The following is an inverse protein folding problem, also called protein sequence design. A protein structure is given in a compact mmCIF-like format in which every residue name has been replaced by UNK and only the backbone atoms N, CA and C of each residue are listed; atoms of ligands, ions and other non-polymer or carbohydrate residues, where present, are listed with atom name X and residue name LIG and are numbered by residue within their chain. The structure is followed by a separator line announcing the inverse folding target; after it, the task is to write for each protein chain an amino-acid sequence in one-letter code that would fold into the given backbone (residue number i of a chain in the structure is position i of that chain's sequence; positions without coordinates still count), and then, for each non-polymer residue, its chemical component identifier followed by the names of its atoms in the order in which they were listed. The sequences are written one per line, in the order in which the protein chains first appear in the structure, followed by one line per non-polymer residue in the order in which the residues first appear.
data_IF_186213208229
#
_entry.id   IF_186213208229
#
_cell.length_a   1.000
_cell.length_b   1.000
_cell.length_c   1.000
_cell.angle_alpha   90.00
_cell.angle_beta   90.00
_cell.angle_gamma   90.00
#
_symmetry.space_group_name_H-M   'P 1'
#
loop_
_entity.id
_entity.type
_entity.pdbx_description
1 polymer ?
#
# COMPACT_ATOMS: atom_id res chain seq x y z
N UNK A 1 -20.93 33.53 -21.26
CA UNK A 1 -21.89 34.50 -22.31
C UNK A 1 -23.25 33.53 -22.40
N UNK A 2 -23.85 33.91 -22.12
CA UNK A 2 -25.61 32.94 -22.26
C UNK A 2 -26.14 33.38 -23.63
N UNK A 3 -26.38 32.27 -23.65
CA UNK A 3 -27.65 31.47 -25.30
C UNK A 3 -27.78 32.69 -25.54
N UNK A 4 -28.82 33.44 -25.04
CA UNK A 4 -29.46 34.73 -25.33
C UNK A 4 -28.41 35.91 -25.80
N UNK A 5 -27.04 36.32 -25.08
CA UNK A 5 -26.22 37.23 -25.94
C UNK A 5 -25.95 36.91 -27.16
N UNK A 6 -25.69 35.38 -27.45
CA UNK A 6 -25.17 34.97 -28.79
C UNK A 6 -26.09 35.10 -29.81
N UNK A 7 -27.30 35.05 -29.41
CA UNK A 7 -28.59 35.36 -30.07
C UNK A 7 -28.91 36.37 -30.99
N UNK A 8 -28.43 37.78 -29.53
CA UNK A 8 -28.47 38.81 -29.84
C UNK A 8 -27.64 39.31 -30.63
N UNK A 9 -26.49 38.91 -30.36
CA UNK A 9 -25.37 39.28 -31.22
C UNK A 9 -25.16 38.88 -33.03
N UNK A 10 -25.82 37.59 -33.07
CA UNK A 10 -26.16 37.06 -34.40
C UNK A 10 -27.45 38.23 -35.17
N UNK A 11 -28.23 38.77 -34.28
CA UNK A 11 -29.44 39.35 -35.25
C UNK A 11 -28.98 40.73 -35.41
N UNK A 12 -27.64 40.78 -34.77
CA UNK A 12 -27.39 41.95 -35.02
C UNK A 12 -25.77 42.30 -36.17
N UNK A 13 -26.18 41.01 -36.83
CA UNK A 13 -25.17 40.95 -37.82
C UNK A 13 -25.39 41.45 -38.89
N UNK A 14 -25.03 42.26 -39.96
CA UNK A 14 -25.69 42.74 -41.22
C UNK A 14 -25.24 41.73 -42.47
N UNK A 15 -25.98 40.75 -42.65
CA UNK A 15 -25.40 39.93 -43.64
C UNK A 15 -25.98 40.07 -45.04
N UNK A 16 -24.97 39.36 -45.67
CA UNK A 16 -25.24 39.88 -47.15
C UNK A 16 -26.66 39.70 -47.76
N UNK A 17 -27.25 40.30 -48.70
CA UNK A 17 -28.87 40.37 -49.19
C UNK A 17 -29.00 38.82 -49.98
N UNK A 18 -28.16 37.91 -50.40
CA UNK A 18 -27.75 36.38 -50.61
C UNK A 18 -28.46 35.88 -49.54
N UNK A 19 -27.89 35.85 -48.43
CA UNK A 19 -27.96 34.90 -46.93
C UNK A 19 -28.83 35.56 -46.61
N UNK A 20 -29.77 36.54 -46.33
CA UNK A 20 -30.39 37.10 -45.15
C UNK A 20 -31.24 36.15 -44.88
N UNK A 21 -32.56 35.29 -45.99
CA UNK A 21 -33.22 34.69 -45.91
C UNK A 21 -33.36 33.71 -45.52
N UNK A 22 -31.79 32.86 -45.30
CA UNK A 22 -31.43 31.92 -44.75
C UNK A 22 -31.21 32.00 -43.20
N UNK A 23 -30.33 33.30 -43.16
CA UNK A 23 -29.67 33.35 -41.65
C UNK A 23 -31.42 33.90 -40.94
N UNK A 24 -32.12 34.34 -41.53
CA UNK A 24 -33.62 34.62 -40.31
C UNK A 24 -34.40 33.40 -40.20
N UNK A 25 -34.23 32.48 -41.09
CA UNK A 25 -34.91 31.52 -41.03
C UNK A 25 -34.06 30.53 -39.95
N UNK A 26 -32.65 30.28 -39.97
CA UNK A 26 -31.65 29.81 -39.09
C UNK A 26 -31.90 30.21 -37.79
N UNK A 27 -32.05 31.63 -37.41
CA UNK A 27 -31.93 32.19 -36.36
C UNK A 27 -33.48 31.64 -35.72
N UNK A 28 -34.81 31.81 -37.14
CA UNK A 28 -36.26 31.53 -36.04
C UNK A 28 -35.68 30.02 -35.46
N UNK A 29 -35.30 28.99 -36.26
CA UNK A 29 -35.33 27.71 -35.64
C UNK A 29 -34.50 27.21 -34.39
N UNK A 30 -33.35 28.42 -33.99
CA UNK A 30 -32.26 28.46 -33.10
C UNK A 30 -32.88 28.78 -31.90
N UNK A 31 -34.15 30.01 -31.92
CA UNK A 31 -34.64 30.36 -30.93
C UNK A 31 -36.10 29.48 -30.66
N UNK A 32 -36.59 29.18 -31.82
CA UNK A 32 -37.73 27.89 -31.09
C UNK A 32 -37.00 26.97 -30.69
N UNK A 33 -35.66 26.19 -30.96
CA UNK A 33 -35.21 25.10 -29.95
C UNK A 33 -34.71 26.09 -29.06
N UNK A 34 -34.40 26.70 -28.47
CA UNK A 34 -34.07 27.39 -27.18
C UNK A 34 -35.07 27.39 -26.21
N UNK A 35 -36.00 28.18 -27.00
CA UNK A 35 -37.35 28.26 -26.02
C UNK A 35 -38.17 27.07 -25.94
N UNK A 36 -37.82 26.09 -26.66
CA UNK A 36 -38.48 24.43 -26.61
C UNK A 36 -37.58 23.42 -25.96
N UNK A 37 -36.29 23.74 -25.38
CA UNK A 37 -35.76 23.54 -24.40
C UNK A 37 -35.45 24.34 -23.05
N UNK A 38 -36.14 24.05 -21.94
CA UNK A 38 -35.83 24.29 -20.95
C UNK A 38 -34.65 24.73 -20.29
N UNK A 39 -33.72 25.34 -20.64
CA UNK A 39 -32.16 25.67 -20.16
C UNK A 39 -31.92 25.56 -18.59
N UNK A 40 -32.90 26.11 -17.95
CA UNK A 40 -33.33 26.04 -16.45
C UNK A 40 -33.10 24.60 -16.42
N UNK A 41 -34.12 23.93 -16.90
CA UNK A 41 -34.54 21.96 -16.81
C UNK A 41 -32.78 21.39 -16.84
N UNK A 42 -32.58 21.93 -18.03
CA UNK A 42 -31.48 21.08 -18.60
C UNK A 42 -30.35 21.00 -17.88
N UNK A 43 -29.94 22.19 -16.71
CA UNK A 43 -28.87 22.90 -15.90
C UNK A 43 -29.39 21.90 -14.62
N UNK A 44 -30.31 22.25 -14.46
CA UNK A 44 -31.12 21.17 -13.28
C UNK A 44 -30.31 19.88 -13.41
N UNK A 45 -30.78 19.18 -14.75
CA UNK A 45 -30.53 17.52 -15.28
C UNK A 45 -28.87 17.11 -15.41
N UNK A 46 -27.94 18.40 -16.10
CA UNK A 46 -26.64 18.34 -15.64
C UNK A 46 -26.40 18.11 -14.29
N UNK A 47 -26.56 18.95 -13.57
CA UNK A 47 -26.08 19.14 -12.49
C UNK A 47 -26.41 17.54 -11.50
N UNK A 48 -27.52 16.81 -11.85
CA UNK A 48 -27.80 15.81 -11.37
C UNK A 48 -27.27 14.59 -12.10
N UNK A 49 -26.66 15.00 -13.50
CA UNK A 49 -25.69 14.07 -13.98
C UNK A 49 -24.62 14.15 -13.14
N UNK A 50 -23.67 15.21 -13.29
CA UNK A 50 -22.79 15.42 -12.73
C UNK A 50 -22.77 14.62 -10.98
N UNK A 51 -23.47 15.17 -10.36
CA UNK A 51 -23.60 14.34 -8.76
C UNK A 51 -23.49 12.65 -9.07
N UNK A 52 -24.28 12.24 -9.99
CA UNK A 52 -24.48 10.94 -10.11
C UNK A 52 -22.96 9.93 -10.85
N UNK A 53 -22.45 11.04 -11.71
CA UNK A 53 -20.97 10.55 -12.34
C UNK A 53 -20.15 10.64 -11.62
N UNK A 54 -19.93 11.69 -10.79
CA UNK A 54 -18.93 12.23 -9.86
C UNK A 54 -17.89 11.08 -9.07
N UNK A 55 -19.07 10.62 -8.20
CA UNK A 55 -18.73 9.59 -7.62
C UNK A 55 -17.37 8.33 -8.57
N UNK A 56 -18.13 8.01 -9.70
CA UNK A 56 -17.28 7.24 -10.62
C UNK A 56 -16.10 7.56 -11.41
N UNK A 57 -16.19 8.87 -11.65
CA UNK A 57 -15.21 9.62 -12.15
C UNK A 57 -14.00 10.14 -10.90
N UNK A 58 -14.76 10.20 -10.00
CA UNK A 58 -13.57 10.36 -8.69
C UNK A 58 -12.56 9.07 -9.03
N UNK A 59 -13.60 7.64 -8.17
CA UNK A 59 -13.03 6.70 -8.88
C UNK A 59 -11.96 6.33 -9.60
N UNK A 60 -12.32 6.57 -11.00
CA UNK A 60 -11.34 6.11 -11.78
C UNK A 60 -10.35 7.06 -11.97
N UNK A 61 -10.27 8.50 -11.81
CA UNK A 61 -9.43 9.24 -11.67
C UNK A 61 -8.12 9.03 -10.89
N UNK A 62 -8.83 9.27 -9.72
CA UNK A 62 -7.96 8.58 -8.10
C UNK A 62 -6.41 7.87 -8.94
N UNK A 63 -6.78 6.84 -9.42
CA UNK A 63 -5.57 6.13 -10.16
C UNK A 63 -4.64 6.59 -11.07
N UNK A 64 -5.44 7.23 -11.79
CA UNK A 64 -4.76 8.13 -12.87
C UNK A 64 -3.97 9.46 -12.12
N UNK A 65 -4.20 10.01 -11.34
CA UNK A 65 -3.84 10.73 -10.78
C UNK A 65 -2.73 10.67 -9.75
N UNK A 66 -2.67 9.43 -8.95
CA UNK A 66 -1.78 8.63 -8.61
C UNK A 66 -0.39 8.56 -9.56
N UNK A 67 -0.75 8.22 -10.59
CA UNK A 67 0.67 7.72 -11.36
C UNK A 67 0.65 9.25 -11.80
N UNK A 68 -0.17 10.20 -12.31
CA UNK A 68 0.39 11.41 -12.29
C UNK A 68 1.75 12.23 -11.32
N UNK A 69 1.20 11.63 -10.05
CA UNK A 69 2.33 11.89 -9.01
C UNK A 69 3.75 11.48 -8.87
N UNK A 70 3.52 10.07 -9.32
CA UNK A 70 4.42 9.55 -9.88
C UNK A 70 5.68 9.85 -10.28
N UNK A 71 5.16 10.20 -12.02
CA UNK A 71 5.96 11.24 -12.68
C UNK A 71 6.32 12.67 -12.47
N UNK A 72 5.32 13.28 -11.44
CA UNK A 72 5.49 14.69 -10.64
C UNK A 72 7.01 14.08 -9.97
N UNK A 73 7.17 13.23 -9.53
CA UNK A 73 8.27 12.67 -8.80
C UNK A 73 9.47 12.38 -9.73
N UNK A 74 9.43 11.75 -10.52
CA UNK A 74 10.43 11.44 -11.47
C UNK A 74 10.57 12.74 -12.46
N UNK A 75 9.97 13.26 -12.79
CA UNK A 75 10.22 15.06 -13.13
C UNK A 75 10.96 15.77 -11.89
N UNK A 76 11.16 15.61 -11.30
CA UNK A 76 11.70 16.36 -9.44
C UNK A 76 12.70 15.92 -9.86
N UNK A 77 12.85 14.68 -9.49
CA UNK A 77 14.31 14.11 -9.50
C UNK A 77 15.14 14.47 -10.66
N UNK A 78 14.46 13.97 -11.73
CA UNK A 78 15.46 15.25 -12.99
C UNK A 78 16.04 16.36 -13.07
N UNK A 79 14.47 16.94 -12.90
CA UNK A 79 15.09 18.42 -11.94
C UNK A 79 16.18 19.03 -11.21
N UNK A 80 16.16 18.04 -10.19
CA UNK A 80 17.05 17.94 -9.33
C UNK A 80 18.36 17.66 -9.32
N UNK A 81 18.55 16.79 -10.30
CA UNK A 81 19.56 15.78 -10.78
C UNK A 81 20.52 16.99 -11.88
N UNK A 82 19.29 17.66 -12.60
CA UNK A 82 20.60 18.51 -13.60
C UNK A 82 20.78 19.56 -13.14
N UNK A 83 19.99 20.03 -11.81
CA UNK A 83 20.45 21.42 -11.02
C UNK A 83 21.84 21.28 -10.18
N UNK A 84 21.97 19.91 -9.96
CA UNK A 84 22.76 19.49 -9.06
C UNK A 84 24.06 19.07 -9.37
N UNK A 85 24.07 18.68 -10.84
CA UNK A 85 25.39 17.89 -11.72
C UNK A 85 26.97 18.35 -11.23
N UNK A 86 26.69 19.94 -10.68
CA UNK A 86 27.75 20.99 -10.33
C UNK A 86 28.22 20.56 -9.03
N UNK A 87 27.40 20.11 -8.48
CA UNK A 87 27.88 19.74 -7.18
C UNK A 87 27.93 18.46 -6.02
N UNK A 88 27.26 17.23 -8.04
CA UNK A 88 27.59 16.11 -7.24
C UNK A 88 29.10 15.74 -7.33
N UNK A 89 29.75 16.31 -7.74
CA UNK A 89 31.51 16.64 -7.72
C UNK A 89 31.98 16.47 -6.49
N UNK A 90 31.31 17.45 -5.84
CA UNK A 90 31.59 17.42 -4.08
C UNK A 90 31.32 17.31 -3.14
N UNK A 91 29.88 16.82 -3.64
CA UNK A 91 28.98 15.62 -2.24
C UNK A 91 28.28 14.42 -2.64
N UNK A 92 29.22 13.66 -1.87
CA UNK A 92 28.74 12.35 -1.82
C UNK A 92 27.18 11.40 -1.33
N UNK A 93 26.78 12.69 -0.85
CA UNK A 93 25.22 12.87 -0.57
C UNK A 93 24.14 13.57 -1.24
N UNK A 94 24.38 13.52 -2.29
CA UNK A 94 23.58 13.98 -3.56
C UNK A 94 22.09 13.02 -3.64
N UNK A 95 22.15 11.95 -3.43
CA UNK A 95 20.95 11.37 -3.55
C UNK A 95 19.93 10.80 -2.25
N UNK A 96 20.41 11.64 -1.13
CA UNK A 96 20.16 11.68 0.19
C UNK A 96 18.98 12.84 0.08
N UNK A 97 19.11 13.97 0.12
CA UNK A 97 18.33 15.11 0.30
C UNK A 97 17.48 14.83 -1.12
N UNK A 98 17.34 13.64 -1.99
CA UNK A 98 16.48 13.71 -3.14
C UNK A 98 15.25 12.72 -2.28
N UNK A 99 15.93 11.48 -1.82
CA UNK A 99 15.22 10.40 -1.05
C UNK A 99 14.51 11.21 0.11
N UNK A 100 15.07 12.16 0.81
CA UNK A 100 14.13 12.56 2.07
C UNK A 100 13.29 13.61 1.93
N UNK A 101 12.98 14.44 0.80
CA UNK A 101 12.22 14.93 0.02
C UNK A 101 11.92 14.13 -0.55
N UNK A 102 11.45 13.21 -1.19
CA UNK A 102 10.22 12.41 -1.72
C UNK A 102 9.91 11.76 -0.60
N UNK A 103 10.32 10.91 0.15
CA UNK A 103 10.25 10.64 1.73
C UNK A 103 9.01 11.17 2.36
N UNK A 104 9.46 12.53 2.20
CA UNK A 104 8.84 13.79 3.70
C UNK A 104 7.53 13.67 2.50
N UNK A 105 7.45 13.72 0.86
CA UNK A 105 6.29 14.33 0.37
C UNK A 105 4.96 12.67 0.40
N UNK A 106 5.52 11.65 0.54
CA UNK A 106 4.98 10.10 0.50
C UNK A 106 4.19 9.66 2.19
N UNK A 107 5.03 10.59 2.87
CA UNK A 107 4.84 10.62 4.98
C UNK A 107 3.63 11.77 4.55
N UNK A 108 3.49 12.70 4.01
CA UNK A 108 2.63 13.67 3.92
C UNK A 108 1.06 13.05 3.07
N UNK A 109 1.67 12.32 1.89
CA UNK A 109 0.49 11.91 1.31
C UNK A 109 -0.14 10.56 2.69
N UNK A 110 0.93 10.14 3.00
CA UNK A 110 0.04 8.81 3.84
C UNK A 110 -0.73 9.24 4.80
N UNK A 111 0.09 10.88 5.70
CA UNK A 111 -1.19 11.32 6.22
C UNK A 111 -1.99 11.97 6.36
N UNK A 112 -2.33 12.71 5.16
CA UNK A 112 -3.28 13.17 4.41
C UNK A 112 -4.79 12.59 4.16
N UNK A 113 -4.17 11.42 3.54
CA UNK A 113 -4.75 10.77 2.21
C UNK A 113 -5.81 9.26 3.49
N UNK A 114 -4.69 8.42 3.77
CA UNK A 114 -4.94 7.59 4.36
C UNK A 114 -4.65 7.48 5.70
N UNK A 115 -4.46 8.92 6.76
CA UNK A 115 -4.06 9.09 8.14
C UNK A 115 -3.17 7.22 8.54
N UNK A 116 -2.09 7.30 7.48
CA UNK A 116 -1.42 6.37 7.82
C UNK A 116 -0.65 6.54 8.68
N UNK A 117 -0.16 5.21 9.54
CA UNK A 117 0.27 4.75 11.23
C UNK A 117 1.40 3.43 10.79
N UNK A 118 2.65 3.87 11.31
CA UNK A 118 2.91 2.75 11.34
C UNK A 118 3.39 2.29 12.71
N UNK A 119 3.49 0.78 12.73
CA UNK A 119 3.25 0.19 14.63
C UNK A 119 4.79 -0.92 14.09
N UNK A 120 5.71 -1.20 15.44
CA UNK A 120 6.35 -1.87 15.14
C UNK A 120 8.03 -1.19 14.79
N UNK A 121 8.24 -0.23 14.50
CA UNK A 121 9.26 0.59 14.47
C UNK A 121 10.56 0.12 14.67
N UNK A 122 10.28 -0.30 16.35
CA UNK A 122 11.26 -0.69 17.42
C UNK A 122 11.83 -2.17 16.80
N UNK A 123 11.09 -2.96 15.98
CA UNK A 123 11.17 -4.28 15.54
C UNK A 123 12.76 -4.14 14.21
N UNK A 124 12.68 -2.74 13.82
CA UNK A 124 13.48 -2.65 12.83
C UNK A 124 14.69 -2.17 13.59
N UNK A 125 16.13 -2.85 13.09
CA UNK A 125 17.74 -2.87 13.51
C UNK A 125 17.91 -1.55 13.08
N UNK A 126 18.65 -0.82 14.09
CA UNK A 126 19.35 0.47 13.84
C UNK A 126 20.38 0.36 12.82
N UNK A 127 21.02 -0.71 12.82
CA UNK A 127 22.06 -1.86 12.09
C UNK A 127 22.27 -2.76 11.75
N UNK A 128 22.94 -3.50 10.96
CA UNK A 128 22.65 -4.65 10.01
C UNK A 128 21.54 -4.82 9.49
N UNK A 129 21.48 -6.00 8.67
CA UNK A 129 20.01 -6.33 7.85
C UNK A 129 18.83 -6.83 8.13
N UNK A 130 18.22 -6.45 7.38
CA UNK A 130 16.63 -7.43 7.83
C UNK A 130 15.79 -7.22 6.56
N UNK A 131 15.19 -8.42 6.51
CA UNK A 131 14.33 -8.89 5.57
C UNK A 131 12.74 -8.94 5.66
N UNK A 132 12.51 -7.66 5.36
CA UNK A 132 10.74 -7.55 5.31
C UNK A 132 9.69 -8.28 4.35
N UNK A 133 8.90 -9.36 4.84
CA UNK A 133 8.12 -10.19 4.23
C UNK A 133 6.64 -9.58 4.46
N UNK A 134 6.13 -9.26 3.01
CA UNK A 134 4.74 -8.87 3.08
C UNK A 134 3.97 -9.19 2.67
N UNK A 135 2.37 -8.77 3.17
CA UNK A 135 0.99 -9.09 2.20
C UNK A 135 1.18 -8.01 0.85
N UNK A 136 0.56 -8.34 -0.20
CA UNK A 136 0.95 -7.58 -1.56
C UNK A 136 -0.73 -7.19 -1.69
N UNK A 137 -0.75 -5.84 -1.18
CA UNK A 137 -2.11 -4.94 -1.63
C UNK A 137 -1.99 -4.80 -3.06
N UNK A 138 -3.49 -4.61 -4.03
CA UNK A 138 -3.77 -4.19 -5.18
C UNK A 138 -2.44 -2.95 -5.61
N UNK A 139 -2.20 -2.32 -5.04
CA UNK A 139 -0.97 -1.17 -5.60
C UNK A 139 -0.33 -1.07 -3.75
N UNK A 140 0.96 -1.41 -3.98
CA UNK A 140 2.09 -0.94 -2.74
C UNK A 140 1.96 0.47 -2.45
N UNK A 141 1.17 1.01 -1.83
CA UNK A 141 1.02 2.22 -1.20
C UNK A 141 1.81 2.51 -0.16
N UNK A 142 1.43 1.38 0.68
CA UNK A 142 2.01 0.59 1.96
C UNK A 142 3.27 1.16 2.35
N UNK A 143 4.51 0.15 0.92
CA UNK A 143 5.70 0.29 0.81
C UNK A 143 6.30 1.43 0.71
N UNK A 144 5.48 2.19 0.18
CA UNK A 144 6.59 3.38 -0.20
C UNK A 144 5.82 4.58 1.49
N UNK A 145 4.83 4.47 2.26
CA UNK A 145 4.93 5.05 3.43
C UNK A 145 5.66 4.03 4.83
N UNK A 146 6.18 2.96 4.53
CA UNK A 146 6.95 2.38 5.12
C UNK A 146 8.59 2.93 4.95
N UNK A 147 8.80 2.85 3.58
CA UNK A 147 10.02 3.37 3.37
C UNK A 147 10.22 4.81 3.43
N UNK A 148 9.08 5.79 3.54
CA UNK A 148 9.64 6.89 3.96
C UNK A 148 9.14 6.94 5.63
N UNK A 149 8.41 6.61 6.48
CA UNK A 149 8.93 6.54 7.81
C UNK A 149 10.01 6.00 8.01
N UNK A 150 10.99 4.82 7.43
CA UNK A 150 12.42 4.10 7.74
C UNK A 150 13.33 5.62 7.77
N UNK A 151 13.26 5.96 6.33
CA UNK A 151 13.82 7.10 5.94
C UNK A 151 13.73 8.06 7.18
N UNK A 152 12.82 8.86 7.34
CA UNK A 152 12.51 9.72 8.04
C UNK A 152 13.05 9.52 9.77
N UNK A 153 12.54 8.35 10.62
CA UNK A 153 12.99 8.11 11.84
C UNK A 153 14.56 6.93 12.33
N UNK A 154 14.76 6.25 11.16
CA UNK A 154 15.86 5.44 10.98
C UNK A 154 17.08 5.99 10.32
N UNK A 155 17.12 6.65 9.67
CA UNK A 155 17.94 7.04 8.47
C UNK A 155 18.47 6.16 7.73
N UNK A 156 17.39 5.10 7.50
CA UNK A 156 17.68 3.95 6.75
C UNK A 156 16.62 3.86 5.90
N UNK A 157 17.23 3.64 4.52
CA UNK A 157 16.99 2.89 3.18
C UNK A 157 16.52 1.67 3.32
N UNK A 158 14.88 1.13 2.79
CA UNK A 158 14.23 0.41 2.25
C UNK A 158 14.68 -0.49 0.85
N UNK A 159 15.13 -1.37 0.55
CA UNK A 159 15.60 -1.90 -0.77
C UNK A 159 14.35 -2.34 -1.06
N UNK A 160 13.60 -2.59 -2.05
CA UNK A 160 12.63 -3.26 -2.89
C UNK A 160 13.11 -4.43 -3.94
N UNK A 161 12.40 -5.37 -3.79
CA UNK A 161 12.31 -6.22 -4.94
C UNK A 161 10.73 -6.15 -5.71
N UNK A 162 11.37 -5.08 -7.08
CA UNK A 162 10.10 -5.16 -7.91
C UNK A 162 10.32 -6.47 -9.12
N UNK A 163 9.25 -6.26 -9.82
CA UNK A 163 9.15 -7.22 -10.87
C UNK A 163 9.52 -6.32 -12.38
N UNK A 164 10.22 -7.60 -13.36
CA UNK A 164 10.55 -6.94 -14.07
C UNK A 164 9.57 -6.25 -15.36
N UNK A 165 8.42 -6.06 -15.23
CA UNK A 165 7.85 -5.09 -15.88
C UNK A 165 8.08 -3.74 -15.02
N UNK A 166 8.63 -3.22 -14.28
CA UNK A 166 8.59 -1.93 -13.77
C UNK A 166 10.11 -1.38 -14.19
N UNK A 167 11.22 -2.03 -14.84
CA UNK A 167 11.90 -1.88 -15.54
C UNK A 167 11.65 -1.30 -16.87
N UNK A 168 10.96 -2.09 -17.73
CA UNK A 168 10.20 -1.74 -19.08
C UNK A 168 9.41 -0.27 -19.61
N UNK A 169 8.95 0.37 -17.79
CA UNK A 169 7.60 1.55 -18.28
C UNK A 169 9.01 2.69 -18.39
N UNK A 170 8.66 3.70 -19.61
CA UNK A 170 9.34 4.98 -19.71
C UNK A 170 10.00 5.84 -18.58
N UNK A 171 10.86 6.16 -18.27
CA UNK A 171 10.80 7.08 -17.36
C UNK A 171 10.65 6.85 -15.70
N UNK A 172 10.85 5.51 -15.74
CA UNK A 172 10.71 4.90 -13.83
C UNK A 172 11.91 4.54 -13.69
N UNK A 173 13.15 4.65 -14.20
CA UNK A 173 14.57 4.37 -13.57
C UNK A 173 15.49 5.00 -12.85
N UNK A 174 14.99 6.58 -12.58
CA UNK A 174 15.51 7.19 -11.82
C UNK A 174 14.90 7.11 -10.44
N UNK A 175 13.50 6.36 -10.36
CA UNK A 175 12.69 6.22 -9.77
C UNK A 175 13.30 4.79 -8.75
N UNK A 176 13.77 3.70 -9.56
CA UNK A 176 13.75 2.45 -9.48
C UNK A 176 15.02 2.59 -8.92
N UNK A 177 16.23 3.57 -8.94
CA UNK A 177 17.63 3.51 -8.57
C UNK A 177 17.23 4.35 -7.59
N UNK A 178 15.90 5.87 -7.01
CA UNK A 178 16.31 6.37 -5.60
C UNK A 178 15.68 5.63 -5.07
N UNK A 179 15.02 4.39 -5.05
CA UNK A 179 14.33 3.34 -3.74
C UNK A 179 14.97 2.07 -3.80
N UNK A 180 15.70 2.15 -4.87
CA UNK A 180 16.42 0.76 -4.92
C UNK A 180 16.05 -0.31 -5.48
N UNK A 181 15.17 -0.25 -5.65
CA UNK A 181 14.47 -1.13 -6.30
C UNK A 181 14.89 -2.20 -7.50
N UNK A 182 15.35 -3.33 -6.87
CA UNK A 182 16.02 -4.72 -7.87
C UNK A 182 15.06 -5.52 -8.70
N UNK A 183 15.58 -6.81 -9.68
CA UNK A 183 14.76 -7.41 -10.10
C UNK A 183 14.79 -8.63 -9.05
N UNK A 184 15.29 -8.33 -7.87
CA UNK A 184 15.27 -9.69 -6.80
C UNK A 184 15.79 -11.17 -7.62
N UNK A 185 16.84 -11.25 -8.06
CA UNK A 185 17.56 -12.34 -8.13
C UNK A 185 18.06 -13.46 -6.45
N UNK A 186 17.70 -14.78 -6.47
CA UNK A 186 18.34 -15.17 -5.09
C UNK A 186 19.52 -14.15 -4.30
N UNK A 187 20.58 -14.50 -5.76
CA UNK A 187 21.85 -13.87 -5.45
C UNK A 187 22.44 -12.41 -5.34
N UNK A 188 21.29 -11.95 -6.20
CA UNK A 188 21.40 -10.48 -5.74
C UNK A 188 20.44 -9.80 -4.53
N UNK A 189 19.65 -10.61 -4.25
CA UNK A 189 18.74 -10.03 -2.83
C UNK A 189 19.82 -10.87 -1.53
N UNK A 190 19.91 -11.53 -1.89
CA UNK A 190 21.30 -12.41 -0.96
C UNK A 190 22.97 -11.54 -0.56
N UNK A 191 23.33 -11.05 -1.80
CA UNK A 191 24.23 -9.37 -1.32
C UNK A 191 24.17 -8.16 -0.75
N UNK A 192 22.31 -7.66 -1.41
CA UNK A 192 22.20 -6.39 -0.76
C UNK A 192 21.95 -6.79 1.17
N UNK A 193 21.04 -7.86 1.08
CA UNK A 193 21.47 -8.36 3.33
C UNK A 193 22.36 -8.77 3.59
N UNK A 194 23.58 -9.01 2.78
CA UNK A 194 24.99 -9.21 3.15
C UNK A 194 25.65 -7.62 3.72
N UNK A 195 25.31 -6.92 2.40
CA UNK A 195 26.19 -5.80 2.38
C UNK A 195 25.44 -4.93 4.02
N UNK A 196 24.33 -5.33 4.51
CA UNK A 196 24.23 -4.63 5.46
C UNK A 196 22.77 -3.89 5.29
N UNK A 197 21.87 -4.14 3.97
CA UNK A 197 20.62 -3.52 3.71
C UNK A 197 19.79 -3.79 4.35
N UNK A 198 18.24 -3.11 4.68
CA UNK A 198 16.87 -3.61 4.37
C UNK A 198 16.42 -4.07 2.61
N UNK A 199 15.92 -5.08 3.17
CA UNK A 199 15.17 -5.67 1.50
C UNK A 199 14.02 -5.79 2.01
N UNK A 200 12.77 -5.73 0.97
CA UNK A 200 11.34 -5.88 1.58
C UNK A 200 11.39 -6.80 0.31
N UNK A 201 10.41 -8.10 0.42
CA UNK A 201 10.11 -8.64 -0.86
C UNK A 201 8.51 -9.07 -0.57
N UNK A 202 7.36 -9.24 -1.40
CA UNK A 202 6.50 -10.12 -1.60
C UNK A 202 6.41 -11.28 -2.07
N UNK A 203 6.06 -12.02 -1.36
CA UNK A 203 6.45 -13.58 -2.23
C UNK A 203 5.14 -13.27 -3.09
N UNK A 204 4.02 -13.06 -2.97
CA UNK A 204 2.92 -13.42 -3.43
C UNK A 204 2.84 -12.55 -5.27
N UNK A 205 3.14 -11.31 -5.04
CA UNK A 205 3.93 -10.51 -6.36
C UNK A 205 2.46 -10.10 -6.83
N UNK A 206 2.42 -10.04 -8.26
CA UNK A 206 1.35 -9.54 -9.53
C UNK A 206 0.19 -10.35 -9.03
N UNK A 207 0.41 -11.85 -8.82
CA UNK A 207 -0.89 -12.48 -8.88
C UNK A 207 -1.22 -12.01 -7.43
N UNK A 208 -1.05 -12.24 -6.44
CA UNK A 208 -1.18 -12.05 -5.09
C UNK A 208 -2.09 -10.81 -5.46
N UNK A 209 -1.32 -9.38 -5.55
CA UNK A 209 -2.04 -7.74 -5.81
C UNK A 209 -2.86 -8.05 -6.92
N UNK A 210 -3.15 -9.03 -7.23
CA UNK A 210 -4.62 -8.53 -8.76
C UNK A 210 -5.31 -9.65 -9.23
N UNK A 211 -5.19 -10.95 -8.30
CA UNK A 211 -5.89 -12.14 -9.23
C UNK A 211 -6.06 -12.78 -7.35
N UNK A 212 -5.62 -12.49 -6.46
CA UNK A 212 -6.64 -12.36 -5.11
C UNK A 212 -7.87 -11.79 -5.07
N UNK A 213 -8.63 -12.90 -3.88
CA UNK A 213 -9.70 -12.28 -3.35
C UNK A 213 -10.06 -10.56 -2.51
N UNK A 214 -10.24 -9.71 -2.85
CA UNK A 214 -10.26 -8.57 -1.91
C UNK A 214 -10.83 -8.58 -1.04
N UNK A 215 -11.67 -9.87 -0.27
CA UNK A 215 -12.36 -9.79 1.03
C UNK A 215 -11.73 -10.46 2.41
N UNK A 216 -11.16 -11.34 1.35
CA UNK A 216 -10.43 -12.62 2.55
C UNK A 216 -9.18 -12.12 2.29
N UNK A 217 -8.48 -11.19 2.17
CA UNK A 217 -6.63 -11.50 2.29
C UNK A 217 -5.95 -12.55 1.88
N UNK A 218 -6.21 -13.49 1.49
CA UNK A 218 -5.86 -14.96 0.94
C UNK A 218 -4.10 -14.59 0.35
N UNK A 219 -3.00 -15.63 1.42
CA UNK A 219 -1.81 -15.53 0.79
C UNK A 219 -1.59 -16.12 -0.36
N UNK A 220 -1.18 -15.80 -1.33
CA UNK A 220 -0.89 -16.90 -2.67
C UNK A 220 0.25 -16.63 -2.74
N UNK A 221 1.37 -17.45 -2.24
CA UNK A 221 2.58 -17.46 -2.35
C UNK A 221 2.72 -18.72 -3.52
N UNK A 222 1.86 -19.85 -3.47
CA UNK A 222 2.09 -21.19 -4.72
C UNK A 222 3.78 -21.51 -4.17
N UNK A 223 4.04 -22.46 -5.14
CA UNK A 223 4.88 -23.02 -4.86
C UNK A 223 6.80 -22.37 -4.69
N UNK A 224 6.81 -20.91 -4.63
CA UNK A 224 7.40 -19.70 -4.48
C UNK A 224 8.78 -19.97 -3.55
N UNK A 225 10.02 -20.45 -3.01
CA UNK A 225 10.80 -20.74 -2.49
C UNK A 225 12.43 -19.93 -2.38
N UNK A 226 12.25 -18.60 -3.09
CA UNK A 226 13.29 -17.82 -3.40
C UNK A 226 13.55 -17.24 -2.21
N UNK A 227 12.43 -16.37 -1.97
CA UNK A 227 12.42 -15.80 -0.92
C UNK A 227 13.23 -16.20 0.40
N UNK A 228 12.53 -17.82 0.80
CA UNK A 228 13.12 -18.61 2.09
C UNK A 228 14.66 -18.43 1.87
N UNK A 229 14.93 -19.34 0.82
CA UNK A 229 16.74 -19.61 -0.07
C UNK A 229 17.70 -17.85 0.79
N UNK A 230 16.71 -16.74 0.02
CA UNK A 230 17.61 -15.63 0.50
C UNK A 230 17.83 -15.49 1.76
N UNK A 231 16.70 -15.60 2.89
CA UNK A 231 16.66 -15.76 4.28
C UNK A 231 17.96 -16.77 4.63
N UNK A 232 17.63 -18.15 4.13
CA UNK A 232 19.10 -18.95 4.53
C UNK A 232 20.40 -18.64 3.95
N UNK A 233 20.61 -18.23 2.87
CA UNK A 233 21.85 -17.77 2.44
C UNK A 233 22.16 -16.42 3.19
N UNK A 234 21.39 -15.44 3.38
CA UNK A 234 21.99 -13.84 4.06
C UNK A 234 21.89 -14.28 5.65
N UNK A 235 21.64 -15.55 6.33
CA UNK A 235 21.42 -15.35 7.71
C UNK A 235 21.21 -14.61 8.59
N UNK A 236 20.01 -13.86 7.74
CA UNK A 236 19.36 -12.33 8.15
C UNK A 236 18.10 -12.53 9.22
N UNK A 237 17.40 -11.83 9.60
CA UNK A 237 16.14 -12.01 10.73
C UNK A 237 15.12 -11.37 9.71
N UNK A 238 13.79 -11.68 9.40
CA UNK A 238 12.97 -11.38 8.85
C UNK A 238 12.39 -10.82 9.51
N UNK A 239 11.59 -9.79 9.27
CA UNK A 239 10.13 -9.11 9.77
C UNK A 239 9.05 -9.11 9.32
N UNK A 240 7.98 -10.19 9.28
CA UNK A 240 7.18 -10.11 8.78
C UNK A 240 5.55 -8.56 8.95
N UNK A 241 5.68 -8.18 7.52
CA UNK A 241 4.62 -7.12 7.46
C UNK A 241 3.40 -6.80 7.07
N UNK A 242 2.51 -6.53 7.72
CA UNK A 242 1.39 -6.45 7.03
C UNK A 242 0.58 -4.95 7.07
N UNK A 243 -0.33 -4.67 6.33
CA UNK A 243 -1.22 -3.49 6.49
C UNK A 243 -2.46 -3.70 6.28
N UNK A 244 -3.11 -3.19 7.07
CA UNK A 244 -4.73 -2.75 7.09
C UNK A 244 -5.04 -2.32 6.18
N UNK A 245 -6.52 -2.88 5.43
CA UNK A 245 -7.11 -2.20 4.87
C UNK A 245 -6.74 -1.93 3.09
N UNK A 246 -5.37 -2.42 3.06
CA UNK A 246 -4.59 -2.53 2.08
C UNK A 246 -5.18 -2.67 0.35
N UNK A 247 -6.14 -3.77 0.59
CA UNK A 247 -7.04 -3.91 0.03
C UNK A 247 -8.66 -3.30 -0.76
N UNK A 248 -8.95 -2.48 0.23
CA UNK A 248 -9.96 -1.21 0.45
C UNK A 248 -9.49 -0.30 -0.38
N UNK A 249 -8.02 0.27 -0.47
CA UNK A 249 -7.76 1.45 -1.08
C UNK A 249 -7.93 1.53 -2.40
N UNK A 250 -7.14 0.28 -2.50
CA UNK A 250 -7.10 -0.03 -4.04
C UNK A 250 -7.82 -1.67 -4.61
N UNK A 251 -9.17 -1.55 -5.52
CA UNK A 251 -8.89 -2.78 -5.91
C UNK A 251 -9.18 -3.38 -7.77
N UNK A 252 -9.06 -4.64 -7.95
CA UNK A 252 -9.52 -5.09 -8.82
C UNK A 252 -11.35 -5.51 -9.27
N UNK A 253 -11.43 -5.51 -10.62
CA UNK A 253 -12.49 -5.48 -10.92
C UNK A 253 -12.86 -7.48 -10.81
N UNK A 254 -13.67 -7.59 -10.23
CA UNK A 254 -14.26 -9.14 -10.19
C UNK A 254 -14.22 -10.16 -11.16
N UNK A 255 -15.27 -9.11 -12.12
CA UNK A 255 -15.43 -9.43 -13.35
C UNK A 255 -14.37 -9.48 -14.42
N UNK A 256 -14.06 -10.54 -15.18
CA UNK A 256 -13.26 -10.69 -15.55
C UNK A 256 -11.56 -11.25 -15.17
N UNK A 257 -11.87 -11.46 -14.01
CA UNK A 257 -10.38 -11.85 -13.51
C UNK A 257 -9.74 -12.95 -13.62
N UNK A 258 -10.47 -14.15 -14.18
CA UNK A 258 -9.79 -14.89 -15.16
C UNK A 258 -8.92 -14.57 -16.83
N UNK A 259 -9.80 -13.68 -16.71
CA UNK A 259 -9.07 -13.05 -18.39
C UNK A 259 -8.27 -12.16 -18.27
N UNK A 260 -7.95 -11.76 -17.53
CA UNK A 260 -6.84 -10.65 -17.19
C UNK A 260 -5.65 -11.25 -16.35
N UNK A 261 -5.93 -12.35 -15.73
CA UNK A 261 -5.21 -13.70 -15.31
C UNK A 261 -4.29 -14.47 -16.29
N UNK A 262 -5.50 -14.90 -17.37
CA UNK A 262 -4.37 -15.53 -18.61
C UNK A 262 -3.99 -14.44 -19.47
N UNK A 263 -4.40 -13.71 -19.52
CA UNK A 263 -3.14 -11.99 -20.39
C UNK A 263 -2.00 -12.04 -19.50
N UNK A 264 -2.12 -12.06 -18.52
CA UNK A 264 -0.92 -11.97 -17.30
C UNK A 264 0.20 -13.15 -17.60
N UNK A 265 -0.69 -14.00 -17.47
CA UNK A 265 -0.07 -15.34 -17.86
C UNK A 265 0.86 -15.55 -18.82
N UNK A 266 0.47 -15.34 -20.21
CA UNK A 266 0.88 -14.86 -21.41
C UNK A 266 2.16 -14.36 -21.69
N UNK A 267 1.87 -12.78 -21.21
CA UNK A 267 2.50 -11.32 -21.56
C UNK A 267 3.39 -10.89 -20.26
N UNK A 268 3.23 -11.28 -19.54
CA UNK A 268 3.75 -10.92 -18.01
C UNK A 268 3.35 -9.94 -17.90
N UNK A 269 2.83 -8.67 -17.80
CA UNK A 269 2.21 -7.71 -18.19
C UNK A 269 0.93 -7.43 -17.62
N UNK A 270 0.76 -6.64 -16.17
CA UNK A 270 -0.15 -6.89 -15.52
C UNK A 270 -1.35 -5.86 -15.97
N UNK A 271 -2.14 -5.86 -17.43
CA UNK A 271 -3.17 -5.47 -17.93
C UNK A 271 -4.58 -5.78 -17.10
N UNK A 272 -4.60 -5.20 -16.08
CA UNK A 272 -5.66 -5.62 -15.48
C UNK A 272 -5.98 -4.14 -15.16
N UNK A 273 -7.77 -3.64 -15.50
CA UNK A 273 -8.26 -2.17 -14.66
C UNK A 273 -8.24 -2.07 -13.00
N UNK A 274 -7.44 -1.44 -12.13
CA UNK A 274 -7.83 -0.67 -11.18
C UNK A 274 -8.38 0.58 -10.86
N UNK A 275 -9.16 0.07 -9.87
CA UNK A 275 -9.87 1.69 -9.46
C UNK A 275 -9.72 1.37 -7.68
N UNK A 276 -9.87 2.51 -7.44
CA UNK A 276 -9.58 3.13 -5.94
C UNK A 276 -9.60 4.62 -5.33
N UNK A 277 -8.75 4.33 -5.06
CA UNK A 277 -7.80 5.42 -4.11
C UNK A 277 -8.79 5.84 -3.09
N UNK A 278 -9.45 4.98 -2.44
CA UNK A 278 -10.22 5.85 -1.29
C UNK A 278 -9.42 5.57 0.42
N UNK A 279 -9.66 6.88 1.04
CA UNK A 279 -9.17 7.32 1.84
C UNK A 279 -9.53 6.62 2.98
N UNK A 280 -9.13 5.03 2.88
CA UNK A 280 -9.43 4.35 3.98
C UNK A 280 -8.05 4.44 5.39
N UNK A 281 -8.22 4.08 6.12
CA UNK A 281 -7.49 4.31 7.84
C UNK A 281 -6.17 2.69 6.98
N UNK A 282 -4.85 3.47 6.90
CA UNK A 282 -4.22 2.37 6.40
C UNK A 282 -3.10 2.42 7.88
N UNK A 283 -3.07 1.03 8.33
CA UNK A 283 -1.96 1.07 9.54
C UNK A 283 -1.20 -0.08 9.30
N UNK A 284 -0.24 0.01 9.16
CA UNK A 284 0.97 -0.80 8.57
C UNK A 284 1.84 -1.41 9.80
N UNK A 285 1.78 -3.27 10.18
CA UNK A 285 1.93 -3.49 11.56
C UNK A 285 3.63 -4.10 11.02
N UNK A 286 4.75 -4.21 12.10
CA UNK A 286 5.74 -5.12 11.34
C UNK A 286 5.69 -5.94 12.95
N UNK A 287 6.02 -6.84 12.17
CA UNK A 287 6.12 -8.09 13.42
C UNK A 287 7.62 -8.44 14.51
N UNK A 288 7.14 -9.24 15.28
CA UNK A 288 8.79 -9.22 15.48
C UNK A 288 10.05 -10.19 14.88
N UNK A 289 11.26 -9.35 14.71
CA UNK A 289 12.32 -10.20 13.97
C UNK A 289 12.11 -11.52 14.18
N UNK A 290 12.06 -12.46 12.69
CA UNK A 290 12.39 -13.97 13.29
C UNK A 290 13.55 -14.38 12.95
N UNK A 291 14.38 -15.32 13.68
CA UNK A 291 15.69 -16.05 13.04
C UNK A 291 14.97 -17.34 13.35
N UNK A 292 16.14 -18.06 12.58
CA UNK A 292 16.13 -19.53 11.81
C UNK A 292 17.56 -20.15 12.11
N UNK A 293 17.04 -21.25 12.78
CA UNK A 293 18.21 -22.58 12.26
C UNK A 293 19.18 -22.59 10.59
N UNK A 294 19.60 -21.59 10.40
CA UNK A 294 19.80 -21.32 9.08
C UNK A 294 20.54 -22.72 8.36
N UNK A 295 21.04 -23.69 8.93
CA UNK A 295 21.77 -24.82 8.77
C UNK A 295 21.15 -25.83 8.52
N UNK A 296 20.28 -25.85 9.62
CA UNK A 296 19.21 -26.99 9.47
C UNK A 296 17.84 -27.28 8.77
N UNK A 297 17.55 -25.74 8.85
CA UNK A 297 15.74 -25.59 8.74
C UNK A 297 15.98 -25.33 7.07
N UNK A 298 14.85 -26.20 6.18
CA UNK A 298 14.20 -26.09 4.96
C UNK A 298 13.99 -24.69 4.43
N UNK A 299 14.46 -24.26 3.23
CA UNK A 299 13.11 -23.48 2.52
C UNK A 299 11.88 -23.27 2.61
N UNK A 300 11.03 -24.47 2.15
CA UNK A 300 10.15 -25.00 2.34
C UNK A 300 9.29 -24.75 3.75
N UNK A 301 10.03 -25.34 5.32
CA UNK A 301 9.51 -24.51 6.45
C UNK A 301 9.90 -23.43 6.83
N UNK A 302 11.01 -22.84 6.26
CA UNK A 302 11.08 -21.02 6.80
C UNK A 302 9.52 -20.59 5.85
N UNK A 303 9.65 -21.00 4.35
CA UNK A 303 8.76 -20.17 3.86
C UNK A 303 6.90 -20.79 4.97
N UNK A 304 6.92 -21.82 5.57
CA UNK A 304 5.50 -21.97 6.09
C UNK A 304 5.67 -21.32 7.59
N UNK A 305 6.32 -21.23 8.22
CA UNK A 305 6.72 -19.73 9.43
C UNK A 305 6.45 -18.50 9.16
N UNK A 306 7.02 -18.36 7.97
CA UNK A 306 6.61 -16.91 7.48
C UNK A 306 5.80 -16.46 7.24
N UNK A 307 4.68 -17.61 6.71
CA UNK A 307 3.24 -17.54 6.01
C UNK A 307 2.26 -17.64 6.61
N UNK A 308 2.91 -18.62 8.19
CA UNK A 308 1.92 -18.17 9.23
C UNK A 308 1.77 -16.97 10.23
N UNK A 309 3.52 -16.55 9.95
CA UNK A 309 3.19 -14.78 10.75
C UNK A 309 2.44 -13.84 10.27
N UNK A 310 2.74 -13.79 8.99
CA UNK A 310 1.95 -12.98 7.96
C UNK A 310 0.35 -13.04 8.23
N UNK A 311 0.10 -14.46 8.07
CA UNK A 311 -1.40 -14.86 8.35
C UNK A 311 -1.82 -14.43 9.88
N UNK A 312 -1.00 -14.59 10.88
CA UNK A 312 -1.26 -14.07 12.31
C UNK A 312 -1.65 -12.35 12.86
N UNK A 313 -0.47 -11.50 11.75
CA UNK A 313 -0.90 -10.18 11.58
C UNK A 313 -2.36 -9.86 10.75
N UNK A 314 -2.51 -10.64 9.67
CA UNK A 314 -3.59 -10.67 8.93
C UNK A 314 -4.89 -10.72 9.51
N UNK A 315 -4.46 -11.88 10.68
CA UNK A 315 -6.15 -12.37 11.60
C UNK A 315 -6.10 -11.04 12.92
N UNK A 316 -5.15 -10.77 13.70
CA UNK A 316 -5.30 -9.85 14.58
C UNK A 316 -5.51 -8.56 13.85
N UNK A 317 -5.19 -8.08 12.93
CA UNK A 317 -5.44 -6.69 12.67
C UNK A 317 -6.36 -6.17 11.65
N UNK A 318 -6.50 -7.37 10.27
CA UNK A 318 -7.49 -7.27 9.53
C UNK A 318 -8.97 -7.28 9.99
N UNK A 319 -9.87 -6.82 9.91
CA UNK A 319 -11.42 -7.09 10.25
C UNK A 319 -11.95 -7.72 8.85
N UNK A 320 -12.26 -8.89 8.92
CA UNK A 320 -13.08 -9.88 7.89
C UNK A 320 -14.64 -9.95 7.92
N UNK A 321 -14.89 -10.09 6.75
CA UNK A 321 -14.65 -9.83 5.11
C UNK A 321 -14.39 -8.46 5.09
N UNK A 322 -13.38 -7.43 4.10
CA UNK A 322 -12.47 -6.30 3.47
C UNK A 322 -13.98 -5.29 3.09
N UNK A 323 -13.99 -4.13 4.04
CA UNK A 323 -14.93 -3.19 3.35
C UNK A 323 -14.43 -2.10 3.76
N UNK A 324 -14.88 -1.66 1.98
CA UNK A 324 -14.04 0.08 1.92
C UNK A 324 -14.88 1.04 2.67
N UNK A 325 -15.96 1.03 3.51
CA UNK A 325 -17.02 1.90 4.13
C UNK A 325 -16.66 1.86 5.77
N UNK A 326 -16.14 0.54 5.77
CA UNK A 326 -15.47 0.44 7.31
C UNK A 326 -14.01 1.14 6.90
N UNK A 327 -13.34 1.02 6.55
CA UNK A 327 -11.57 1.36 6.25
C UNK A 327 -12.19 2.86 5.96
N UNK A 328 -13.00 3.14 5.39
CA UNK A 328 -13.02 5.00 5.68
C UNK A 328 -13.61 5.17 7.44
N UNK A 329 -14.71 4.46 7.49
CA UNK A 329 -14.87 5.08 8.67
C UNK A 329 -13.89 5.12 9.63
N UNK A 330 -12.96 4.26 10.15
CA UNK A 330 -11.75 3.68 10.67
C UNK A 330 -11.00 5.14 10.80
N UNK A 331 -10.97 5.77 10.07
CA UNK A 331 -10.20 6.73 9.75
C UNK A 331 -11.15 8.21 10.90
N UNK A 332 -12.38 7.82 11.16
CA UNK A 332 -12.39 9.31 12.13
C UNK A 332 -12.85 8.88 12.98
N UNK A 333 -13.68 7.56 13.38
CA UNK A 333 -13.60 6.45 14.63
C UNK A 333 -12.86 5.24 14.86
N UNK A 334 -11.93 4.75 14.77
CA UNK A 334 -10.82 3.78 15.66
C UNK A 334 -11.81 3.19 16.81
N UNK A 335 -12.80 1.91 16.97
CA UNK A 335 -12.79 1.82 18.24
C UNK A 335 -11.63 1.03 18.77
N UNK A 336 -10.61 0.54 18.25
CA UNK A 336 -9.36 0.77 19.11
C UNK A 336 -8.40 0.84 20.11
N UNK A 337 -8.14 2.16 19.48
CA UNK A 337 -7.80 3.30 20.06
C UNK A 337 -8.10 3.37 21.88
N UNK A 338 -9.85 3.69 21.68
CA UNK A 338 -10.05 3.06 22.76
C UNK A 338 -10.03 2.33 24.42
N UNK A 339 -9.72 0.83 23.38
CA UNK A 339 -9.18 -0.42 24.01
C UNK A 339 -7.76 -0.70 24.33
N UNK A 340 -6.94 -0.07 23.39
CA UNK A 340 -5.34 -0.15 23.96
C UNK A 340 -5.48 0.92 25.24
N UNK A 341 -5.88 2.08 25.00
CA UNK A 341 -5.97 3.16 26.08
C UNK A 341 -6.23 2.55 27.27
N UNK A 342 -7.47 1.34 27.27
CA UNK A 342 -7.67 1.10 28.84
C UNK A 342 -6.74 -0.13 29.17
N UNK A 343 -6.39 -0.96 27.99
CA UNK A 343 -5.28 -1.78 28.66
C UNK A 343 -4.01 -1.36 28.49
N UNK A 344 -3.67 -0.16 28.33
CA UNK A 344 -2.35 -0.03 29.01
C UNK A 344 -2.41 0.86 30.41
N UNK A 345 -3.73 1.52 30.81
CA UNK A 345 -4.24 2.08 31.86
C UNK A 345 -4.30 0.63 33.36
N UNK A 346 -4.80 -0.56 32.53
CA UNK A 346 -5.13 -1.50 33.49
C UNK A 346 -3.56 -1.87 33.20
N UNK A 347 -2.63 -1.95 32.71
CA UNK A 347 -1.81 -2.40 32.41
C UNK A 347 -0.76 -1.58 33.51
N UNK A 348 -0.49 -0.34 33.94
CA UNK A 348 -0.15 0.71 34.84
C UNK A 348 -0.68 0.67 35.61
N UNK A 349 -1.90 0.05 36.15
CA UNK A 349 -2.47 0.04 37.13
C UNK A 349 -2.31 -1.20 37.77
N UNK A 350 -2.11 -2.51 37.71
CA UNK A 350 -1.01 -3.65 37.52
C UNK A 350 0.02 -3.21 38.62
N UNK A 351 0.84 -2.32 37.48
CA UNK A 351 2.20 -2.68 37.88
C UNK A 351 2.35 -1.69 39.27
N UNK A 352 1.66 -0.74 39.00
CA UNK A 352 1.61 0.31 40.33
C UNK A 352 0.98 -0.62 41.34
N UNK A 353 0.14 -1.34 41.63
CA UNK A 353 -0.23 -2.32 42.45
C UNK A 353 0.67 -3.36 42.72
N UNK A 354 1.80 -3.77 41.83
CA UNK A 354 2.58 -4.58 42.47
C UNK A 354 3.75 -4.06 43.13
N UNK A 355 4.07 -2.80 42.53
CA UNK A 355 4.84 -2.15 43.25
C UNK A 355 4.07 -1.72 45.28
N UNK A 356 2.98 -1.59 45.30
CA UNK A 356 2.92 -0.98 46.39
C UNK A 356 2.69 -2.33 47.69
N UNK A 357 2.81 -3.38 47.12
CA UNK A 357 2.40 -4.84 48.14
C UNK A 357 4.30 -4.20 48.83
N UNK A 358 3.54 -4.32 50.42
CA UNK A 358 4.80 -4.69 51.34
C UNK A 358 5.28 -5.40 51.53
N UNK A 359 6.30 -5.64 51.58
CA UNK A 359 7.36 -6.99 51.50
C UNK A 359 6.85 -7.62 53.28
N UNK A 360 6.72 -8.19 53.04
CA UNK A 360 6.18 -9.42 54.30
C UNK A 360 7.24 -10.23 54.37
N UNK A 361 8.40 -10.49 55.35
CA UNK A 361 9.32 -11.13 56.25
C UNK A 361 8.75 -12.58 56.23
N UNK A 362 10.02 -13.46 55.71
CA UNK A 362 10.68 -14.51 56.40
C UNK A 362 9.42 -15.38 56.67
N UNK A 363 9.42 -16.58 56.17
CA UNK A 363 9.54 -18.38 57.09
C UNK A 363 9.88 -19.37 56.42
N UNK A 364 10.78 -20.16 56.74
CA UNK A 364 11.81 -21.10 56.20
C UNK A 364 10.85 -22.06 55.48
N UNK A 365 12.02 -22.96 54.91
CA UNK A 365 11.42 -23.87 54.08
C UNK A 365 11.33 -25.11 55.50
N UNK A 366 10.19 -26.46 54.76
CA UNK A 366 11.38 -27.94 54.70
C UNK A 366 11.08 -28.58 53.26
N UNK A 367 12.04 -29.21 53.16
CA UNK A 367 12.28 -30.20 52.26
C UNK A 367 10.90 -31.34 52.58
N UNK A 368 10.49 -31.84 50.89
CA UNK A 368 10.09 -33.08 51.02
C UNK A 368 10.06 -33.79 49.54
N UNK A 369 11.52 -34.62 49.21
CA UNK A 369 11.11 -35.55 47.95
C UNK A 369 9.69 -36.46 47.96
N UNK A 370 9.05 -36.66 46.49
CA UNK A 370 9.01 -37.76 45.93
C UNK A 370 7.86 -37.61 45.07
N UNK A 371 8.44 -38.18 43.57
CA UNK A 371 7.93 -39.41 42.74
C UNK A 371 7.17 -38.64 41.58
N UNK A 372 7.87 -38.70 40.19
CA UNK A 372 6.71 -38.82 39.24
C UNK A 372 5.84 -40.34 39.64
N UNK A 373 5.18 -40.52 38.62
CA UNK A 373 5.20 -41.37 37.12
C UNK A 373 3.55 -40.75 36.42
N UNK A 374 4.22 -41.19 35.38
CA UNK A 374 3.48 -41.88 33.97
C UNK A 374 2.81 -41.47 33.35
N UNK A 375 3.35 -41.12 31.63
CA UNK A 375 2.42 -40.99 30.82
C UNK A 375 1.54 -42.20 30.37
N UNK A 376 0.14 -41.27 29.95
CA UNK A 376 -0.07 -42.88 28.70
C UNK A 376 -0.40 -41.65 27.40
N UNK A 377 0.76 -42.20 26.32
CA UNK A 377 0.08 -42.41 25.03
C UNK A 377 -1.15 -42.27 24.41
N UNK A 378 -1.76 -42.05 23.38
CA UNK A 378 -2.87 -42.45 22.93
C UNK A 378 -2.08 -41.53 21.58
N UNK A 379 -2.01 -42.63 20.27
CA UNK A 379 -2.04 -42.37 19.10
C UNK A 379 -3.63 -42.88 18.50
N UNK A 380 -3.89 -42.22 17.89
CA UNK A 380 -4.87 -42.66 17.25
C UNK A 380 -6.09 -41.55 16.36
N UNK A 381 -5.87 -40.78 15.34
CA UNK A 381 -7.29 -40.63 14.54
C UNK A 381 -6.58 -40.59 12.91
N UNK A 382 -6.99 -41.15 12.14
CA UNK A 382 -6.66 -41.46 10.42
C UNK A 382 -7.97 -40.59 10.17
N UNK A 383 -7.80 -40.16 8.52
CA UNK A 383 -8.70 -39.46 7.47
C UNK A 383 -9.85 -39.60 7.81
N UNK A 384 -10.57 -39.06 6.73
CA UNK A 384 -10.45 -39.05 5.16
C UNK A 384 -10.20 -37.20 4.71
#
# INVERSE_FOLDING_TARGET
MGIANIIEWAQGIAWPDFLQPHAEVLLLWITWAVDYIDLDYLETCFQYLVWLFLPIIVVFVLPIILVVFIYGCIIFLHVYGLRHQIQEAYHTSYWNGARVAIASFWDAVGYVWHGYELRGIENVPDDGPALFIYYHGCLPLDVYYVLSKLIIHKNRSLHCVGDKFIFKIPGWKPLCKMFSITAGTVDECTQELKDGNLLCIAPGGVREALFSDPHIYDIQWGKRLGFARVVINSRCPVIPMFTENCRESFRTPEWGRNFFRWIYEKTKMPLCPIYGGFPVKMVTHLGKPMTFDYDNTTPEEVRRLIKREVRNLIREHQRLPGSIIRGIMQRFHDPRKGQEQSRTGEEIELLARSECSPTAHNAEAPDDTLMAPGEPDDSTYVQP
#
